data_IF_862143847399
#
_entry.id   IF_862143847399
#
_cell.length_a   1.000
_cell.length_b   1.000
_cell.length_c   1.000
_cell.angle_alpha   90.00
_cell.angle_beta   90.00
_cell.angle_gamma   90.00
#
_symmetry.space_group_name_H-M   'P 1'
#
loop_
_entity.id
_entity.type
_entity.pdbx_description
1 polymer ?
#
# COMPACT_ATOMS: atom_id res chain seq x y z
N UNK A 1 2.87 14.57 8.76
CA UNK A 1 4.44 14.45 9.04
C UNK A 1 4.60 13.04 9.04
N UNK A 2 6.09 12.95 8.62
CA UNK A 2 6.82 11.71 9.01
C UNK A 2 7.61 11.21 9.92
N UNK A 3 7.95 10.24 11.19
CA UNK A 3 8.06 10.54 12.34
C UNK A 3 9.79 9.71 11.96
N UNK A 4 11.04 10.35 12.17
CA UNK A 4 12.30 9.14 12.19
C UNK A 4 12.29 7.98 13.11
N UNK A 5 12.37 7.00 12.60
CA UNK A 5 12.37 5.66 13.47
C UNK A 5 14.00 5.50 12.28
N UNK A 6 15.00 4.89 13.66
CA UNK A 6 16.04 4.83 13.97
C UNK A 6 16.53 2.90 14.46
N UNK A 7 17.02 2.31 13.69
CA UNK A 7 16.89 1.01 14.14
C UNK A 7 18.91 0.92 13.98
N UNK A 8 19.92 0.33 14.74
CA UNK A 8 21.19 0.13 14.76
C UNK A 8 20.91 -1.68 14.76
N UNK A 9 21.43 -2.05 13.79
CA UNK A 9 21.27 -3.74 13.79
C UNK A 9 23.02 -3.50 13.83
N UNK A 10 23.74 -4.65 15.17
CA UNK A 10 24.78 -4.96 15.14
C UNK A 10 24.77 -6.78 15.14
N UNK A 11 25.61 -7.65 14.20
CA UNK A 11 25.60 -8.42 13.90
C UNK A 11 27.56 -8.85 14.13
N UNK A 12 27.88 -10.49 14.50
CA UNK A 12 29.20 -10.76 14.42
C UNK A 12 28.99 -12.27 14.14
N UNK A 13 29.91 -11.95 13.08
CA UNK A 13 30.13 -13.45 12.28
C UNK A 13 31.18 -14.62 12.85
N UNK A 14 30.25 -15.77 12.83
CA UNK A 14 31.90 -16.54 13.46
C UNK A 14 32.02 -17.44 12.03
N UNK A 15 33.67 -17.36 11.76
CA UNK A 15 34.20 -17.93 10.69
C UNK A 15 33.98 -19.16 11.08
N UNK A 16 33.29 -20.15 10.94
CA UNK A 16 33.62 -21.60 11.14
C UNK A 16 35.58 -22.22 10.30
N UNK A 17 36.27 -21.88 11.03
CA UNK A 17 37.54 -22.76 10.22
C UNK A 17 37.41 -24.13 9.28
N UNK A 18 38.02 -24.39 8.10
CA UNK A 18 37.65 -25.94 7.60
C UNK A 18 38.67 -26.67 8.17
N UNK A 19 38.18 -27.95 8.51
CA UNK A 19 38.10 -29.16 9.36
C UNK A 19 39.15 -29.48 8.34
N UNK A 20 41.01 -29.04 8.29
CA UNK A 20 41.83 -29.72 7.50
C UNK A 20 42.30 -30.77 8.71
N UNK A 21 42.08 -32.06 8.14
CA UNK A 21 41.88 -33.57 8.60
C UNK A 21 43.28 -34.48 8.30
N UNK A 22 44.54 -33.38 9.42
CA UNK A 22 45.70 -34.13 9.41
C UNK A 22 46.04 -34.94 10.82
N UNK A 23 46.14 -36.01 10.91
CA UNK A 23 46.44 -37.18 11.52
C UNK A 23 48.17 -36.60 11.80
N UNK A 24 48.11 -35.89 12.77
CA UNK A 24 49.59 -36.68 13.73
C UNK A 24 50.17 -35.65 14.53
N UNK A 25 49.88 -35.54 16.19
CA UNK A 25 50.66 -35.40 17.02
C UNK A 25 51.02 -34.06 17.46
N UNK A 26 50.49 -33.36 18.91
CA UNK A 26 50.94 -32.32 19.81
C UNK A 26 51.73 -31.56 19.69
N UNK A 27 51.56 -30.38 19.66
CA UNK A 27 52.04 -29.49 20.45
C UNK A 27 51.08 -28.54 20.37
N UNK A 28 51.06 -27.70 21.98
CA UNK A 28 49.95 -26.29 22.30
C UNK A 28 49.29 -24.96 21.32
N UNK A 29 48.39 -25.16 20.35
CA UNK A 29 48.35 -24.30 19.90
C UNK A 29 47.22 -23.07 20.65
N UNK A 30 47.98 -22.07 20.95
CA UNK A 30 47.52 -20.89 21.79
C UNK A 30 46.14 -20.11 20.52
N UNK A 31 45.27 -20.77 20.48
CA UNK A 31 43.60 -20.37 19.91
C UNK A 31 43.90 -19.07 20.18
N UNK A 32 44.23 -18.31 19.07
CA UNK A 32 44.07 -16.52 19.16
C UNK A 32 42.73 -16.52 18.82
N UNK A 33 41.22 -16.21 19.41
CA UNK A 33 40.08 -15.58 18.84
C UNK A 33 40.67 -15.00 17.78
N UNK A 34 40.26 -15.35 16.82
CA UNK A 34 40.03 -14.77 15.81
C UNK A 34 39.08 -13.81 16.08
N UNK A 35 39.60 -11.99 15.19
CA UNK A 35 38.69 -10.92 15.79
C UNK A 35 37.12 -11.79 15.10
N UNK A 36 36.27 -11.56 16.36
CA UNK A 36 34.68 -11.49 15.13
C UNK A 36 34.76 -10.30 14.62
N UNK A 37 34.53 -10.52 13.43
CA UNK A 37 34.38 -9.67 12.54
C UNK A 37 32.81 -9.38 12.94
N UNK A 38 32.38 -7.57 13.39
CA UNK A 38 31.73 -7.23 13.39
C UNK A 38 31.14 -6.03 12.22
N UNK A 39 29.91 -6.24 12.32
CA UNK A 39 28.67 -5.42 11.33
C UNK A 39 27.93 -4.53 11.71
N UNK A 40 27.85 -3.47 11.75
CA UNK A 40 27.00 -1.94 12.67
C UNK A 40 26.38 -1.81 11.18
N UNK A 41 24.89 -1.38 11.04
CA UNK A 41 24.15 -0.75 10.07
C UNK A 41 23.39 0.11 10.59
N UNK A 42 22.98 1.27 10.01
CA UNK A 42 21.51 1.67 10.61
C UNK A 42 20.81 1.78 9.85
N UNK A 43 19.67 1.27 9.62
CA UNK A 43 18.44 1.38 8.79
C UNK A 43 17.36 2.74 9.67
N UNK A 44 17.10 3.69 8.84
CA UNK A 44 16.00 4.85 8.68
C UNK A 44 14.96 4.40 7.91
N UNK A 45 13.54 4.77 9.15
CA UNK A 45 12.36 4.15 8.35
C UNK A 45 11.74 5.87 8.11
N UNK A 46 11.05 6.02 7.44
CA UNK A 46 9.42 7.71 8.15
C UNK A 46 8.15 6.36 8.01
N UNK A 47 7.95 6.53 9.30
CA UNK A 47 6.61 5.81 9.42
C UNK A 47 5.31 7.25 10.18
N UNK A 48 4.43 7.01 8.63
CA UNK A 48 3.35 7.80 9.00
C UNK A 48 2.88 7.86 10.15
N UNK A 49 2.63 9.63 10.71
CA UNK A 49 1.79 9.48 11.85
C UNK A 49 0.24 9.85 11.19
N UNK A 50 -0.20 8.55 12.28
CA UNK A 50 -1.76 8.00 11.97
C UNK A 50 -2.18 7.80 13.48
N UNK A 51 -3.39 8.86 12.97
CA UNK A 51 -4.03 9.24 14.15
C UNK A 51 -5.68 9.12 14.08
N UNK A 52 -6.13 8.84 15.56
CA UNK A 52 -7.90 8.42 15.90
C UNK A 52 -8.50 9.50 15.89
N UNK A 53 -9.73 10.05 15.24
CA UNK A 53 -10.53 11.14 15.57
C UNK A 53 -12.03 10.20 15.79
N UNK A 54 -12.77 10.06 16.80
CA UNK A 54 -13.93 10.22 17.17
C UNK A 54 -15.05 11.07 17.14
N UNK A 55 -16.07 10.70 16.19
CA UNK A 55 -17.13 11.77 15.82
C UNK A 55 -18.37 11.05 16.40
N UNK A 56 -19.38 12.04 16.71
CA UNK A 56 -20.94 11.53 17.08
C UNK A 56 -21.38 11.77 15.63
N UNK A 57 -23.19 10.83 15.96
CA UNK A 57 -23.46 11.16 14.48
C UNK A 57 -23.72 11.94 13.87
N UNK A 58 -23.85 13.33 14.62
CA UNK A 58 -23.58 14.25 14.15
C UNK A 58 -22.62 15.19 13.33
N UNK A 59 -22.09 14.37 13.65
CA UNK A 59 -20.53 14.93 13.02
C UNK A 59 -19.57 15.48 14.05
N UNK A 60 -19.91 16.21 15.43
CA UNK A 60 -19.10 16.89 16.12
C UNK A 60 -18.18 15.60 16.52
N UNK A 61 -17.14 16.36 16.94
CA UNK A 61 -15.82 15.77 17.74
C UNK A 61 -15.66 15.42 18.44
N UNK A 62 -15.77 14.41 19.01
CA UNK A 62 -15.97 13.93 20.43
C UNK A 62 -14.37 13.82 21.14
N UNK A 63 -13.45 13.25 20.07
CA UNK A 63 -12.07 12.93 20.84
C UNK A 63 -10.95 12.77 19.85
N UNK A 64 -10.03 13.51 19.97
CA UNK A 64 -8.53 13.35 19.22
C UNK A 64 -7.16 12.99 20.36
N UNK A 65 -6.22 12.65 20.34
CA UNK A 65 -4.81 12.92 20.70
C UNK A 65 -4.64 14.27 20.24
N UNK A 66 -3.89 14.95 21.62
CA UNK A 66 -3.54 16.49 21.43
C UNK A 66 -2.76 16.70 20.56
N UNK A 67 -1.50 15.83 20.32
CA UNK A 67 -0.27 15.58 19.65
C UNK A 67 -0.18 15.60 18.22
N UNK A 68 -1.90 14.89 17.92
CA UNK A 68 -2.28 14.41 16.61
C UNK A 68 -3.11 15.53 15.77
N UNK A 69 -4.02 16.30 16.73
CA UNK A 69 -4.53 17.35 16.33
C UNK A 69 -3.42 18.18 16.19
N UNK A 70 -2.91 18.91 17.17
CA UNK A 70 -1.40 20.12 16.61
C UNK A 70 -0.70 19.85 15.33
N UNK A 71 -0.08 18.35 15.29
CA UNK A 71 0.64 18.34 14.33
C UNK A 71 0.26 17.96 13.16
N UNK A 72 -1.50 17.04 13.05
CA UNK A 72 -1.97 17.11 11.84
C UNK A 72 -2.83 18.98 10.81
N UNK A 73 -3.74 19.18 12.19
CA UNK A 73 -4.25 20.16 11.82
C UNK A 73 -3.67 21.72 12.68
N UNK A 74 -3.18 21.29 13.54
CA UNK A 74 -2.13 23.14 13.99
C UNK A 74 -4.00 23.44 15.33
N UNK A 75 -4.72 22.95 15.79
CA UNK A 75 -5.33 22.94 16.90
C UNK A 75 -5.09 22.35 17.87
N UNK A 76 -5.64 23.02 19.38
CA UNK A 76 -5.44 21.77 20.18
C UNK A 76 -6.37 20.82 20.37
N UNK A 77 -6.66 20.06 21.29
CA UNK A 77 -7.68 19.29 21.59
C UNK A 77 -8.53 19.57 22.08
N UNK A 78 -8.70 20.70 23.14
CA UNK A 78 -10.07 21.46 23.77
C UNK A 78 -10.83 22.34 22.67
N UNK A 79 -9.99 23.02 20.92
CA UNK A 79 -10.54 23.95 20.43
C UNK A 79 -10.93 23.00 19.19
N UNK A 80 -11.25 21.55 19.04
CA UNK A 80 -11.61 20.53 18.40
C UNK A 80 -13.02 20.15 18.82
N UNK A 81 -12.76 19.54 20.32
CA UNK A 81 -13.65 19.32 20.65
C UNK A 81 -15.31 19.57 20.50
N UNK A 82 -16.23 19.50 20.35
CA UNK A 82 -17.48 19.99 19.53
C UNK A 82 -17.72 20.42 18.52
N UNK A 83 -16.76 20.51 17.95
CA UNK A 83 -16.99 21.32 16.55
C UNK A 83 -16.97 20.08 15.70
N UNK A 84 -17.71 20.14 14.28
CA UNK A 84 -18.00 19.45 13.33
C UNK A 84 -16.92 18.92 12.59
N UNK A 85 -16.26 17.99 12.34
CA UNK A 85 -15.45 17.16 11.81
C UNK A 85 -15.32 18.54 10.37
N UNK A 86 -16.33 18.40 9.62
CA UNK A 86 -16.35 19.65 8.37
C UNK A 86 -15.73 20.87 8.29
N UNK A 87 -15.17 21.05 9.59
CA UNK A 87 -14.74 22.62 10.06
C UNK A 87 -12.81 21.89 9.82
N UNK A 88 -12.37 20.58 9.89
CA UNK A 88 -11.24 20.20 9.80
C UNK A 88 -11.42 19.78 8.29
N UNK A 89 -11.93 19.07 7.96
CA UNK A 89 -12.28 18.48 6.59
C UNK A 89 -13.51 18.83 5.67
N UNK A 90 -13.38 20.26 5.20
CA UNK A 90 -14.38 20.21 4.08
C UNK A 90 -14.94 19.15 3.09
N UNK A 91 -16.11 19.00 3.01
CA UNK A 91 -16.81 17.80 1.87
C UNK A 91 -16.16 16.26 2.76
N UNK A 92 -16.24 15.94 3.84
CA UNK A 92 -15.88 14.67 5.05
C UNK A 92 -17.28 13.79 4.62
N UNK A 93 -18.35 14.23 4.65
CA UNK A 93 -19.78 13.57 4.26
C UNK A 93 -19.26 13.07 2.89
N UNK A 94 -19.33 14.04 1.71
CA UNK A 94 -19.50 13.75 0.40
C UNK A 94 -18.40 12.67 0.13
N UNK A 95 -17.26 12.77 0.69
CA UNK A 95 -16.24 11.36 0.60
C UNK A 95 -17.16 10.13 0.86
N UNK A 96 -17.81 9.85 2.20
CA UNK A 96 -17.90 9.23 2.93
C UNK A 96 -19.24 8.47 2.42
N UNK A 97 -20.72 9.72 1.46
CA UNK A 97 -21.64 8.87 0.58
C UNK A 97 -21.45 8.14 -0.89
N UNK A 98 -20.69 9.20 -1.39
CA UNK A 98 -19.63 8.09 -2.83
C UNK A 98 -19.63 6.60 -2.83
N UNK A 99 -19.17 5.74 -1.76
CA UNK A 99 -19.00 4.69 -1.58
C UNK A 99 -20.23 3.68 -2.13
N UNK A 100 -21.52 4.34 -1.89
CA UNK A 100 -22.51 3.60 -2.57
C UNK A 100 -23.05 3.62 -3.86
N UNK A 101 -22.80 4.77 -4.48
CA UNK A 101 -23.00 4.82 -5.35
C UNK A 101 -22.06 4.21 -7.03
N UNK A 102 -20.63 3.59 -6.62
CA UNK A 102 -19.75 3.34 -7.25
C UNK A 102 -20.25 1.56 -7.28
N UNK A 103 -21.24 0.75 -6.52
CA UNK A 103 -21.39 -0.30 -6.46
C UNK A 103 -22.26 -0.42 -7.22
N UNK A 104 -23.64 0.60 -7.40
CA UNK A 104 -24.91 0.29 -8.50
C UNK A 104 -24.27 0.73 -9.55
N UNK A 105 -23.05 1.12 -10.57
CA UNK A 105 -22.29 1.00 -11.87
C UNK A 105 -21.97 -0.31 -11.71
N UNK A 106 -22.02 -1.39 -11.25
CA UNK A 106 -21.99 -2.91 -11.57
C UNK A 106 -23.36 -3.46 -11.92
N UNK A 107 -24.46 -3.07 -11.29
CA UNK A 107 -25.95 -3.53 -10.86
C UNK A 107 -26.89 -2.75 -12.45
N UNK A 108 -26.66 -2.81 -13.67
CA UNK A 108 -27.85 -2.75 -14.77
C UNK A 108 -28.72 -1.48 -15.01
N UNK A 109 -28.12 -0.85 -15.85
CA UNK A 109 -28.64 -0.34 -17.13
C UNK A 109 -28.61 -0.92 -18.00
N UNK A 110 -29.93 -1.33 -18.28
CA UNK A 110 -30.75 -1.36 -19.51
C UNK A 110 -32.09 -1.29 -19.81
N UNK A 111 -32.88 -1.58 -19.96
CA UNK A 111 -34.44 -1.04 -20.70
C UNK A 111 -35.76 -1.28 -20.25
N UNK A 112 -36.25 -0.09 -20.08
CA UNK A 112 -37.98 0.20 -20.31
C UNK A 112 -38.12 1.33 -20.81
N UNK A 113 -38.42 1.39 -22.27
CA UNK A 113 -39.69 0.75 -23.03
C UNK A 113 -39.35 1.45 -24.54
N UNK A 114 -38.72 0.87 -25.49
CA UNK A 114 -39.79 1.37 -26.70
C UNK A 114 -40.18 -0.28 -27.59
N UNK A 115 -41.74 0.32 -27.97
CA UNK A 115 -41.81 -1.23 -29.19
C UNK A 115 -42.36 0.07 -30.15
N UNK A 116 -41.45 -1.25 -31.17
CA UNK A 116 -42.00 -1.02 -32.80
C UNK A 116 -41.32 -2.49 -33.37
N UNK A 117 -42.03 -3.26 -34.34
CA UNK A 117 -41.93 -4.78 -35.02
C UNK A 117 -40.65 -4.60 -36.20
N UNK A 118 -39.72 -5.61 -36.20
CA UNK A 118 -40.00 -6.60 -37.30
C UNK A 118 -38.30 -6.29 -37.90
N UNK A 119 -37.67 -7.49 -38.24
CA UNK A 119 -36.66 -7.76 -38.70
C UNK A 119 -35.14 -7.47 -38.20
N UNK A 120 -34.33 -8.45 -38.38
CA UNK A 120 -32.63 -9.37 -38.31
C UNK A 120 -31.98 -8.07 -39.12
N UNK A 121 -30.78 -7.42 -38.57
CA UNK A 121 -29.55 -7.95 -39.07
C UNK A 121 -28.44 -7.42 -38.32
N UNK A 122 -27.45 -8.54 -38.45
CA UNK A 122 -26.28 -8.29 -37.68
C UNK A 122 -24.61 -7.64 -38.25
N UNK A 123 -24.12 -6.90 -37.58
CA UNK A 123 -23.53 -5.78 -38.36
C UNK A 123 -22.25 -5.97 -36.96
N UNK A 124 -21.52 -6.55 -37.05
CA UNK A 124 -20.04 -6.41 -37.08
C UNK A 124 -19.33 -5.72 -35.49
N UNK A 125 -19.26 -6.56 -34.42
CA UNK A 125 -18.24 -5.89 -33.48
C UNK A 125 -16.94 -5.92 -34.76
N UNK A 126 -16.64 -4.34 -34.96
CA UNK A 126 -14.92 -4.43 -35.00
C UNK A 126 -14.33 -2.72 -34.52
N UNK A 127 -14.51 -2.71 -33.20
CA UNK A 127 -13.51 -1.87 -32.58
C UNK A 127 -12.17 -1.63 -33.11
N UNK A 128 -11.79 -0.43 -33.59
CA UNK A 128 -10.34 -0.30 -34.14
C UNK A 128 -9.54 -0.14 -33.15
N UNK A 129 -8.53 -1.10 -33.07
CA UNK A 129 -7.43 -1.52 -31.66
C UNK A 129 -6.52 0.11 -31.90
N UNK A 130 -6.85 0.85 -30.80
CA UNK A 130 -5.65 2.12 -31.00
C UNK A 130 -4.33 1.27 -30.21
N UNK A 131 -3.15 1.28 -30.86
CA UNK A 131 -2.03 0.68 -30.84
C UNK A 131 -1.37 0.83 -29.55
N UNK A 132 -1.77 1.65 -29.02
CA UNK A 132 -0.92 2.53 -27.38
C UNK A 132 -1.43 1.92 -26.17
N UNK A 133 -2.44 0.97 -26.20
CA UNK A 133 -2.97 -0.08 -24.91
C UNK A 133 -2.59 -1.37 -24.62
N UNK A 134 -1.53 -1.68 -25.63
CA UNK A 134 -0.80 -3.00 -24.95
C UNK A 134 0.29 -2.82 -24.16
N UNK A 135 0.08 -3.09 -22.82
CA UNK A 135 1.31 -3.72 -21.75
C UNK A 135 1.69 -4.82 -21.91
N UNK A 136 3.03 -4.95 -22.26
CA UNK A 136 4.08 -5.82 -21.59
C UNK A 136 3.83 -6.92 -20.84
N UNK A 137 2.80 -8.15 -21.36
CA UNK A 137 2.32 -9.09 -20.20
C UNK A 137 0.72 -9.12 -20.81
N UNK A 138 0.31 -8.90 -21.62
CA UNK A 138 -1.04 -8.70 -21.99
C UNK A 138 -1.33 -9.73 -22.89
N UNK A 139 -2.19 -10.98 -22.57
CA UNK A 139 -2.28 -12.00 -23.41
C UNK A 139 -2.42 -11.83 -24.90
N UNK A 140 -2.92 -10.77 -25.30
CA UNK A 140 -3.44 -10.67 -26.61
C UNK A 140 -2.15 -10.48 -27.44
N UNK A 141 -0.84 -10.72 -27.61
CA UNK A 141 -0.18 -10.90 -28.35
C UNK A 141 0.44 -12.40 -28.42
N UNK A 142 0.55 -12.99 -27.25
CA UNK A 142 0.47 -14.36 -27.32
C UNK A 142 -0.42 -15.12 -28.05
N UNK A 143 -1.93 -14.79 -28.00
CA UNK A 143 -2.77 -14.94 -28.55
C UNK A 143 -2.78 -14.97 -30.33
N UNK A 144 -2.29 -13.90 -30.68
CA UNK A 144 -1.62 -13.49 -32.36
C UNK A 144 -0.75 -14.06 -32.46
N UNK A 145 0.28 -14.54 -31.66
CA UNK A 145 1.50 -15.34 -32.42
C UNK A 145 0.91 -16.83 -32.92
N UNK A 146 -0.29 -16.96 -31.53
CA UNK A 146 -0.76 -18.73 -32.00
C UNK A 146 -1.33 -19.01 -33.14
N UNK A 147 -2.24 -17.89 -33.22
CA UNK A 147 -3.05 -17.68 -34.90
C UNK A 147 -2.29 -17.53 -36.26
N UNK A 148 -1.18 -17.14 -36.32
CA UNK A 148 -0.23 -16.33 -37.17
C UNK A 148 0.73 -18.27 -37.77
N UNK A 149 0.44 -19.70 -36.66
CA UNK A 149 1.09 -20.44 -37.09
C UNK A 149 0.06 -22.31 -37.96
#
# INVERSE_FOLDING_TARGET
ASVPLCVTLQGTAICGKPLHKNDTKVDSVVRSPSPALEYSGTVWVFAPMSGLLLLCPDGSIVCIHDHLALSLFGYSKDELVGKSVTFLMPGFYGWMSDSDKKASLLTGSHAEADKCAASSKISSITSALDPSSLVAGDMAMVQKAISER
#
